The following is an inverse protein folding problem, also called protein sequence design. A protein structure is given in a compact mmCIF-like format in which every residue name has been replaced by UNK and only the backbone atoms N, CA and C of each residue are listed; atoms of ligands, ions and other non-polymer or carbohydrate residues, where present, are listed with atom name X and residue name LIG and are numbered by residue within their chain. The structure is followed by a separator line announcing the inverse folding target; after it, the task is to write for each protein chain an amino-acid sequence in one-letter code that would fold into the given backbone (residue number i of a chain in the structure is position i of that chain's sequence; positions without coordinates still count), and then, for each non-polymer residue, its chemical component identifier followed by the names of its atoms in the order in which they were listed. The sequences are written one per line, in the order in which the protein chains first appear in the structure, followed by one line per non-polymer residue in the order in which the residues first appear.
data_IF_788259327622
#
_entry.id   IF_788259327622
#
_cell.length_a   1.000
_cell.length_b   1.000
_cell.length_c   1.000
_cell.angle_alpha   90.00
_cell.angle_beta   90.00
_cell.angle_gamma   90.00
#
_symmetry.space_group_name_H-M   'P 1'
#
loop_
_entity.id
_entity.type
_entity.pdbx_description
1 polymer ?
#
# COMPACT_ATOMS: atom_id res chain seq x y z
N UNK A 1 -23.52 41.80 -13.91
CA UNK A 1 -23.04 40.66 -13.58
C UNK A 1 -22.97 39.10 -13.84
N UNK A 2 -22.20 38.26 -14.36
CA UNK A 2 -22.34 37.24 -14.81
C UNK A 2 -21.60 36.29 -14.28
N UNK A 3 -21.60 35.01 -14.04
CA UNK A 3 -20.46 34.45 -13.24
C UNK A 3 -19.41 33.80 -14.47
N UNK A 4 -18.34 34.14 -13.61
CA UNK A 4 -17.24 33.36 -14.64
C UNK A 4 -17.16 32.12 -14.32
N UNK A 5 -17.54 30.82 -14.77
CA UNK A 5 -17.09 29.22 -14.31
C UNK A 5 -15.60 29.32 -14.73
N UNK A 6 -14.60 29.52 -14.23
CA UNK A 6 -13.32 29.21 -14.15
C UNK A 6 -13.23 27.97 -13.73
N UNK A 7 -12.90 26.40 -14.73
CA UNK A 7 -12.68 25.39 -14.29
C UNK A 7 -11.09 25.41 -14.86
N UNK A 8 -10.50 25.00 -13.56
CA UNK A 8 -9.23 24.68 -13.19
C UNK A 8 -8.64 23.28 -13.61
N UNK A 9 -7.94 23.21 -14.48
CA UNK A 9 -7.73 21.62 -14.70
C UNK A 9 -5.97 22.25 -14.43
N UNK A 10 -5.65 21.89 -13.37
CA UNK A 10 -4.51 22.09 -12.63
C UNK A 10 -3.03 21.04 -13.00
N UNK A 11 -2.92 20.66 -14.04
CA UNK A 11 -1.58 19.59 -14.63
C UNK A 11 -0.91 21.08 -14.18
N UNK A 12 0.35 20.42 -12.74
CA UNK A 12 1.66 21.00 -12.52
C UNK A 12 2.35 20.33 -12.86
N UNK A 13 3.12 20.73 -14.12
CA UNK A 13 4.41 19.77 -14.48
C UNK A 13 5.37 20.77 -13.89
N UNK A 14 6.10 20.02 -12.67
CA UNK A 14 6.87 20.18 -11.71
C UNK A 14 8.31 19.76 -12.59
N UNK A 15 8.77 20.63 -13.71
CA UNK A 15 10.26 20.45 -14.25
C UNK A 15 11.26 21.05 -13.11
N UNK A 16 11.90 20.37 -12.67
CA UNK A 16 13.06 20.72 -11.85
C UNK A 16 14.31 21.00 -12.84
N UNK A 17 14.33 22.68 -13.10
CA UNK A 17 14.93 22.85 -13.77
C UNK A 17 17.04 22.98 -12.77
N UNK A 18 17.27 22.36 -12.64
CA UNK A 18 18.30 22.22 -11.92
C UNK A 18 19.42 20.73 -11.70
N UNK A 19 20.47 20.45 -12.47
CA UNK A 19 21.11 19.44 -12.80
C UNK A 19 21.78 19.54 -11.42
N UNK A 20 21.10 18.35 -10.57
CA UNK A 20 21.70 17.19 -9.62
C UNK A 20 22.45 16.86 -9.66
N UNK A 21 23.38 16.17 -8.89
CA UNK A 21 24.80 15.62 -9.16
C UNK A 21 24.00 14.20 -10.05
N UNK A 22 24.76 13.75 -11.20
CA UNK A 22 24.59 12.15 -11.28
C UNK A 22 24.69 11.07 -10.37
N UNK A 23 23.52 10.41 -10.11
CA UNK A 23 23.67 9.28 -9.08
C UNK A 23 23.05 9.69 -7.78
N UNK A 24 21.93 10.70 -7.69
CA UNK A 24 21.06 10.84 -6.81
C UNK A 24 19.67 11.44 -6.62
N UNK A 25 19.65 11.76 -8.10
CA UNK A 25 18.00 11.90 -9.08
C UNK A 25 17.23 10.49 -8.55
N UNK A 26 15.85 10.93 -7.95
CA UNK A 26 14.63 10.11 -8.53
C UNK A 26 14.59 9.80 -9.42
N UNK A 27 13.93 8.79 -10.48
CA UNK A 27 13.14 8.64 -11.56
C UNK A 27 12.43 9.77 -11.60
N UNK A 28 12.11 10.64 -12.42
CA UNK A 28 11.04 11.31 -12.69
C UNK A 28 9.70 10.38 -13.32
N UNK A 29 8.42 11.29 -11.99
CA UNK A 29 7.33 10.51 -12.72
C UNK A 29 6.32 11.63 -12.88
N UNK A 30 5.25 11.67 -13.46
CA UNK A 30 4.04 12.73 -13.19
C UNK A 30 3.16 11.61 -12.26
N UNK A 31 2.39 12.65 -11.64
CA UNK A 31 1.48 12.72 -10.38
C UNK A 31 0.08 13.03 -10.98
N UNK A 32 -0.79 12.18 -10.86
CA UNK A 32 -2.00 12.70 -11.12
C UNK A 32 -3.22 13.05 -9.36
N UNK A 33 -3.84 14.19 -8.86
CA UNK A 33 -5.11 13.94 -8.10
C UNK A 33 -6.21 13.31 -8.48
N UNK A 34 -6.53 12.27 -7.79
CA UNK A 34 -7.88 11.63 -8.40
C UNK A 34 -9.07 11.89 -7.04
N UNK A 35 -10.36 12.49 -7.54
CA UNK A 35 -11.41 12.99 -7.42
C UNK A 35 -12.51 11.74 -6.68
N UNK A 36 -12.44 10.38 -7.35
CA UNK A 36 -13.14 9.38 -7.01
C UNK A 36 -12.63 8.29 -7.84
N UNK A 37 -12.77 7.09 -7.02
CA UNK A 37 -12.28 6.00 -7.22
C UNK A 37 -12.54 5.46 -8.80
N UNK A 38 -13.96 6.01 -9.34
CA UNK A 38 -13.54 5.98 -10.81
C UNK A 38 -12.64 6.82 -11.63
N UNK A 39 -12.42 7.81 -11.40
CA UNK A 39 -11.26 8.60 -11.96
C UNK A 39 -9.87 8.05 -11.90
N UNK A 40 -9.60 7.39 -10.61
CA UNK A 40 -8.36 6.89 -10.43
C UNK A 40 -8.42 5.80 -11.30
N UNK A 41 -9.30 5.06 -11.53
CA UNK A 41 -9.39 3.61 -12.33
C UNK A 41 -9.10 4.27 -14.02
N UNK A 42 -9.64 5.04 -14.16
CA UNK A 42 -9.66 5.91 -15.49
C UNK A 42 -8.01 6.16 -15.71
N UNK A 43 -7.53 7.22 -14.96
CA UNK A 43 -6.25 7.60 -14.64
C UNK A 43 -5.06 6.28 -14.97
N UNK A 44 -5.12 5.44 -14.43
CA UNK A 44 -4.22 3.84 -14.12
C UNK A 44 -4.63 3.01 -15.39
N UNK A 45 -5.84 3.21 -16.04
CA UNK A 45 -6.17 2.89 -17.31
C UNK A 45 -5.34 3.53 -18.30
N UNK A 46 -5.87 4.85 -18.36
CA UNK A 46 -5.24 5.60 -19.59
C UNK A 46 -3.72 5.46 -19.50
N UNK A 47 -2.89 5.39 -18.62
CA UNK A 47 -1.59 5.17 -18.37
C UNK A 47 -0.89 4.35 -18.01
N UNK A 48 -1.95 3.01 -18.36
CA UNK A 48 -1.11 1.31 -18.33
C UNK A 48 0.17 0.80 -18.39
N UNK A 49 0.23 1.59 -19.68
CA UNK A 49 1.79 1.16 -21.21
C UNK A 49 3.05 1.80 -19.82
N UNK A 50 2.83 3.13 -18.69
CA UNK A 50 3.65 3.85 -18.09
C UNK A 50 3.91 2.86 -16.78
N UNK A 51 3.25 2.19 -16.07
CA UNK A 51 3.41 1.44 -15.01
C UNK A 51 2.62 2.27 -14.40
N UNK A 52 1.51 2.73 -14.22
CA UNK A 52 0.83 3.57 -13.69
C UNK A 52 0.48 2.87 -12.13
N UNK A 53 0.74 3.46 -10.76
CA UNK A 53 0.02 3.30 -9.79
C UNK A 53 -0.29 3.86 -8.88
N UNK A 54 -1.02 3.44 -7.97
CA UNK A 54 -1.86 4.63 -6.93
C UNK A 54 -0.87 4.99 -5.99
N UNK A 55 -0.74 5.93 -5.54
CA UNK A 55 0.09 6.55 -3.93
C UNK A 55 -0.91 7.04 -3.57
N UNK A 56 -0.93 6.97 -1.97
CA UNK A 56 -1.49 7.67 -1.01
C UNK A 56 -0.17 8.64 0.16
N UNK A 57 0.12 7.87 1.01
CA UNK A 57 0.85 8.52 1.99
C UNK A 57 2.87 8.41 1.13
N UNK A 58 2.82 7.80 0.30
CA UNK A 58 4.20 7.34 -0.27
C UNK A 58 5.33 6.75 0.45
N UNK A 59 4.94 6.51 1.76
CA UNK A 59 6.49 6.55 2.84
C UNK A 59 6.94 4.76 2.12
N UNK A 60 6.09 4.28 1.06
CA UNK A 60 6.84 2.99 1.02
C UNK A 60 7.05 2.96 -0.60
N UNK A 61 6.38 3.49 -0.96
CA UNK A 61 6.35 3.48 -2.83
C UNK A 61 7.15 4.47 -3.31
N UNK A 62 7.14 5.90 -3.09
CA UNK A 62 7.89 6.79 -3.32
C UNK A 62 9.19 7.08 -2.29
N UNK A 63 8.90 6.53 -0.77
CA UNK A 63 10.07 6.80 -0.04
C UNK A 63 10.90 5.39 0.34
N UNK A 64 10.72 4.40 -0.15
CA UNK A 64 11.47 3.34 0.24
C UNK A 64 11.98 2.44 -1.01
N UNK A 65 11.07 2.65 -2.13
CA UNK A 65 11.28 1.98 -3.32
C UNK A 65 11.83 2.59 -4.88
N UNK A 66 11.33 4.30 -4.91
CA UNK A 66 11.65 4.64 -5.66
C UNK A 66 12.66 5.58 -5.82
N UNK A 67 13.23 6.25 -4.34
CA UNK A 67 13.97 6.95 -3.61
C UNK A 67 15.61 5.80 -3.87
N UNK A 68 15.06 4.66 -3.53
CA UNK A 68 16.35 3.90 -3.02
C UNK A 68 16.66 2.81 -4.22
N UNK A 69 15.75 3.35 -5.15
CA UNK A 69 16.47 2.48 -6.70
C UNK A 69 16.02 1.29 -6.67
N UNK A 70 15.18 0.50 -5.95
CA UNK A 70 14.49 -0.77 -5.79
C UNK A 70 13.81 -1.56 -7.05
N UNK A 71 14.52 -1.44 -8.20
CA UNK A 71 14.35 -2.15 -9.44
C UNK A 71 14.64 -3.69 -9.74
N UNK A 72 14.04 -4.10 -10.89
CA UNK A 72 14.25 -5.21 -11.72
C UNK A 72 13.97 -5.60 -13.06
N UNK A 73 13.84 -6.58 -13.18
CA UNK A 73 13.30 -6.91 -14.42
C UNK A 73 11.72 -7.22 -14.20
N UNK A 74 11.35 -7.75 -13.33
CA UNK A 74 10.09 -8.13 -12.55
C UNK A 74 9.89 -6.92 -11.73
N UNK A 75 10.00 -5.60 -11.46
CA UNK A 75 9.64 -4.75 -10.66
C UNK A 75 9.95 -3.33 -11.31
N UNK A 76 9.59 -2.66 -12.35
CA UNK A 76 9.52 -1.31 -13.11
C UNK A 76 9.21 -0.63 -12.08
N UNK A 77 9.85 0.84 -11.85
CA UNK A 77 9.55 1.87 -11.10
C UNK A 77 8.56 2.45 -11.90
N UNK A 78 7.59 2.98 -11.57
CA UNK A 78 6.43 3.53 -12.24
C UNK A 78 6.91 5.12 -12.53
N UNK A 79 6.45 5.28 -13.71
CA UNK A 79 6.32 6.48 -14.78
C UNK A 79 5.41 7.58 -14.36
N UNK A 80 4.40 6.96 -13.65
CA UNK A 80 2.97 7.39 -13.03
C UNK A 80 2.32 7.09 -11.77
N UNK A 81 2.25 8.35 -11.13
CA UNK A 81 1.32 7.80 -10.10
C UNK A 81 -0.25 8.66 -9.69
N UNK A 82 -1.21 7.80 -9.21
CA UNK A 82 -2.30 8.45 -8.99
C UNK A 82 -2.68 8.17 -7.70
N UNK A 83 -2.82 9.84 -7.22
CA UNK A 83 -2.96 10.01 -5.62
C UNK A 83 -4.27 9.61 -5.15
N UNK A 84 -4.64 9.00 -4.39
CA UNK A 84 -6.10 8.60 -3.84
C UNK A 84 -6.68 9.40 -2.21
N UNK A 85 -5.47 10.28 -1.83
CA UNK A 85 -5.48 10.71 -0.59
C UNK A 85 -6.95 11.66 -0.41
N UNK A 86 -6.91 12.21 -1.95
CA UNK A 86 -7.80 13.47 -2.29
C UNK A 86 -9.21 13.03 -2.66
N UNK A 87 -9.55 11.40 -2.72
CA UNK A 87 -10.87 10.90 -2.58
C UNK A 87 -11.20 10.78 -1.07
N UNK A 88 -11.98 11.87 -1.12
CA UNK A 88 -12.43 11.76 0.39
C UNK A 88 -13.56 10.44 0.84
N UNK A 89 -14.19 9.64 0.09
CA UNK A 89 -15.04 8.39 0.50
C UNK A 89 -13.74 7.63 0.63
N UNK A 90 -12.75 7.53 0.60
CA UNK A 90 -11.39 6.65 0.84
C UNK A 90 -10.86 7.16 2.20
N UNK A 91 -11.53 7.94 3.30
CA UNK A 91 -10.65 8.69 3.91
C UNK A 91 -11.73 8.41 4.90
N UNK A 92 -11.52 8.42 6.21
CA UNK A 92 -12.59 7.94 7.41
C UNK A 92 -12.82 6.49 7.47
N UNK A 93 -13.70 6.18 8.96
CA UNK A 93 -13.77 5.33 9.47
C UNK A 93 -15.54 5.29 9.73
N UNK A 94 -16.21 4.77 9.33
CA UNK A 94 -17.24 4.44 9.35
C UNK A 94 -18.07 2.89 10.41
N UNK A 95 -18.73 3.01 11.32
CA UNK A 95 -19.44 1.90 12.18
C UNK A 95 -21.03 1.49 11.42
N UNK A 96 -21.60 0.69 11.74
CA UNK A 96 -22.63 0.15 11.50
C UNK A 96 -22.99 -0.75 12.24
N UNK A 97 -24.21 -1.84 11.91
CA UNK A 97 -24.45 -3.12 12.44
C UNK A 97 -23.92 -4.10 12.30
N UNK A 98 -22.91 -4.63 11.06
CA UNK A 98 -22.40 -5.26 10.55
C UNK A 98 -20.98 -5.23 11.35
N UNK A 99 -20.20 -4.15 11.43
CA UNK A 99 -19.19 -3.79 11.76
C UNK A 99 -18.50 -2.44 11.73
N UNK A 100 -17.29 -2.71 11.15
CA UNK A 100 -16.28 -1.33 10.70
C UNK A 100 -15.14 -1.49 9.39
N UNK A 101 -15.84 0.25 8.77
CA UNK A 101 -15.23 -0.05 7.06
C UNK A 101 -14.40 1.47 7.45
N UNK A 102 -13.15 1.19 6.78
CA UNK A 102 -12.38 2.18 6.40
C UNK A 102 -11.83 2.23 5.35
N UNK A 103 -11.58 3.64 5.11
CA UNK A 103 -11.07 4.12 3.84
C UNK A 103 -9.95 4.03 3.88
N UNK A 104 -8.96 3.31 2.47
CA UNK A 104 -7.32 2.97 2.37
C UNK A 104 -6.94 3.94 2.41
N UNK A 105 -7.37 5.36 2.61
CA UNK A 105 -6.48 6.59 2.71
C UNK A 105 -6.39 7.20 4.10
N UNK A 106 -6.95 6.37 5.24
CA UNK A 106 -7.36 6.76 6.18
C UNK A 106 -5.48 6.57 6.68
N UNK A 107 -5.24 7.55 7.39
CA UNK A 107 -3.77 7.57 8.00
C UNK A 107 -3.62 6.65 9.31
N UNK A 108 -2.94 5.87 9.74
CA UNK A 108 -2.24 5.22 10.53
C UNK A 108 -2.91 5.92 11.96
N UNK A 109 -2.28 7.40 12.19
CA UNK A 109 -2.23 8.20 13.14
C UNK A 109 -4.11 8.11 13.71
N UNK A 110 -5.47 8.29 12.51
CA UNK A 110 -6.10 8.58 12.29
C UNK A 110 -6.96 7.12 12.95
N UNK A 111 -6.41 6.07 12.92
CA UNK A 111 -6.60 4.69 12.76
C UNK A 111 -6.50 4.56 14.43
N UNK A 112 -5.73 4.71 14.91
CA UNK A 112 -5.09 4.92 16.32
C UNK A 112 -6.19 5.56 17.33
N UNK A 113 -6.76 6.97 16.58
CA UNK A 113 -6.88 7.91 17.12
C UNK A 113 -8.34 7.63 17.60
N UNK A 114 -8.90 6.90 16.38
CA UNK A 114 -10.15 6.25 16.35
C UNK A 114 -11.05 5.86 17.47
N UNK A 115 -11.86 6.11 18.36
CA UNK A 115 -12.48 5.92 19.65
C UNK A 115 -13.58 4.67 19.33
N UNK A 116 -13.80 4.22 18.25
CA UNK A 116 -14.22 2.64 17.67
C UNK A 116 -13.33 1.51 17.62
N UNK A 117 -12.45 2.23 17.20
CA UNK A 117 -11.36 1.21 16.71
C UNK A 117 -10.20 1.22 18.08
N UNK A 118 -9.98 2.12 19.19
CA UNK A 118 -8.99 1.86 20.14
C UNK A 118 -10.30 0.98 21.41
N UNK A 119 -11.46 1.36 21.11
CA UNK A 119 -12.87 0.40 22.25
C UNK A 119 -12.91 -0.54 21.82
N UNK A 120 -13.27 -0.96 20.42
CA UNK A 120 -14.12 -2.18 20.00
C UNK A 120 -12.77 -3.24 19.04
N UNK A 121 -12.10 -2.36 18.87
CA UNK A 121 -10.92 -2.89 17.92
C UNK A 121 -9.64 -2.95 18.49
N UNK A 122 -9.48 -2.44 19.67
CA UNK A 122 -8.04 -2.41 20.26
C UNK A 122 -6.51 -3.19 19.48
N UNK A 123 -7.11 -4.12 19.20
CA UNK A 123 -5.71 -5.03 18.68
C UNK A 123 -5.73 -3.99 17.33
N UNK A 124 -6.39 -3.52 16.45
CA UNK A 124 -6.06 -2.80 15.03
C UNK A 124 -4.80 -1.77 15.65
N UNK A 125 -5.38 -0.29 16.67
CA UNK A 125 -5.13 0.44 16.97
C UNK A 125 -3.57 -0.19 17.47
N UNK A 126 -3.50 -1.03 18.64
CA UNK A 126 -2.15 -1.56 19.33
C UNK A 126 -1.37 -1.87 17.56
N UNK A 127 -2.05 -2.24 16.93
CA UNK A 127 -0.86 -2.53 15.40
C UNK A 127 -0.69 -1.80 14.72
N UNK A 128 -1.60 -0.60 14.52
CA UNK A 128 -1.26 0.69 14.01
C UNK A 128 -0.54 1.41 14.54
N UNK A 129 -0.31 1.48 15.90
CA UNK A 129 0.45 2.38 16.85
C UNK A 129 2.23 1.84 17.04
N UNK A 130 2.49 0.40 16.98
CA UNK A 130 3.46 -0.15 16.63
C UNK A 130 4.41 -0.09 15.53
N UNK A 131 3.55 0.84 14.10
CA UNK A 131 4.04 0.65 13.12
C UNK A 131 4.76 1.84 13.00
N UNK A 132 6.00 1.71 12.92
CA UNK A 132 7.16 2.65 12.19
C UNK A 132 7.44 3.85 13.46
N UNK A 133 7.54 5.45 13.21
CA UNK A 133 7.18 6.33 13.67
C UNK A 133 6.36 6.91 13.90
N UNK A 134 6.02 8.12 14.96
CA UNK A 134 5.00 9.22 14.61
C UNK A 134 4.99 9.95 13.39
N UNK A 135 5.74 10.41 12.87
CA UNK A 135 5.99 11.13 11.71
C UNK A 135 5.27 10.67 10.72
N UNK A 136 5.83 8.93 10.00
CA UNK A 136 5.48 8.05 9.18
C UNK A 136 3.57 8.07 9.27
N UNK A 137 3.12 7.69 10.52
CA UNK A 137 2.08 7.63 10.59
C UNK A 137 0.66 8.69 9.98
N UNK A 138 1.39 9.70 10.41
CA UNK A 138 0.81 10.70 10.47
C UNK A 138 0.20 11.39 8.90
N UNK A 139 1.37 10.45 7.80
CA UNK A 139 0.79 10.75 6.50
C UNK A 139 0.65 9.25 5.98
N UNK A 140 1.42 8.19 6.37
CA UNK A 140 1.00 7.10 5.98
C UNK A 140 -0.03 6.04 6.20
N UNK A 141 -1.00 5.63 4.71
CA UNK A 141 -2.15 5.52 5.35
C UNK A 141 -1.91 3.86 5.50
N UNK A 142 -3.49 3.30 5.62
CA UNK A 142 -3.95 1.86 6.14
C UNK A 142 -3.72 0.71 5.19
N UNK A 143 -4.21 1.75 3.80
CA UNK A 143 -3.87 0.66 2.77
C UNK A 143 -3.10 0.72 2.01
N UNK A 144 -2.11 1.68 2.35
CA UNK A 144 -0.60 1.95 2.02
C UNK A 144 0.09 0.73 2.36
N UNK A 145 -0.01 0.61 4.52
CA UNK A 145 0.74 -0.07 4.85
C UNK A 145 0.05 -1.37 4.90
N UNK A 146 -0.88 -2.04 4.47
CA UNK A 146 -0.95 -3.49 3.87
C UNK A 146 -0.48 -3.78 2.22
N UNK A 147 -0.19 -2.65 1.54
CA UNK A 147 0.05 -2.72 0.80
C UNK A 147 1.39 -2.93 0.63
N UNK A 148 2.68 -2.82 1.65
CA UNK A 148 3.75 -2.52 1.69
C UNK A 148 4.77 -3.06 0.96
N UNK A 149 5.64 -3.03 0.66
CA UNK A 149 6.89 -4.38 0.40
C UNK A 149 7.89 -4.77 1.27
N UNK A 150 7.75 -5.90 1.32
CA UNK A 150 9.13 -6.05 2.22
C UNK A 150 10.36 -5.64 2.62
N UNK A 151 11.02 -6.08 3.88
CA UNK A 151 12.38 -5.16 4.00
C UNK A 151 13.35 -5.87 4.25
N UNK A 152 13.56 -7.43 3.27
CA UNK A 152 14.87 -8.22 2.66
C UNK A 152 16.13 -7.43 2.52
N UNK A 153 17.67 -7.27 2.81
CA UNK A 153 18.04 -6.73 2.65
C UNK A 153 18.38 -6.65 1.10
N UNK A 154 18.85 -7.61 0.44
CA UNK A 154 18.37 -8.21 -0.61
C UNK A 154 17.40 -7.46 -1.35
N UNK A 155 16.30 -7.72 -1.26
CA UNK A 155 15.27 -7.02 -1.96
C UNK A 155 15.65 -5.86 -2.38
N UNK A 156 15.50 -4.62 -1.06
CA UNK A 156 15.69 -3.44 -0.95
C UNK A 156 17.54 -2.68 -1.23
N UNK A 157 17.69 -3.57 -1.37
CA UNK A 157 19.66 -3.10 -2.13
C UNK A 157 19.54 -3.08 -3.39
N UNK A 158 20.13 -2.18 -4.45
CA UNK A 158 20.03 -2.00 -5.66
C UNK A 158 20.54 -3.00 -6.21
N UNK A 159 21.73 -3.13 -5.74
CA UNK A 159 23.00 -4.46 -6.75
C UNK A 159 22.07 -5.54 -6.58
N UNK A 160 21.48 -5.92 -5.64
CA UNK A 160 20.82 -7.31 -5.86
C UNK A 160 19.73 -7.93 -6.53
N UNK A 161 20.00 -8.63 -7.76
CA UNK A 161 19.12 -9.37 -8.47
C UNK A 161 18.55 -10.11 -7.78
N UNK A 162 17.43 -10.35 -6.83
CA UNK A 162 16.79 -11.72 -6.17
C UNK A 162 15.70 -11.93 -7.13
N UNK A 163 14.83 -12.95 -7.01
CA UNK A 163 13.52 -13.15 -7.12
C UNK A 163 12.76 -12.75 -7.48
N UNK A 164 12.31 -11.60 -6.46
CA UNK A 164 10.94 -10.72 -6.22
C UNK A 164 11.10 -9.46 -7.42
N UNK A 165 12.81 -9.35 -8.26
CA UNK A 165 13.39 -8.40 -8.73
C UNK A 165 12.93 -8.81 -9.93
N UNK A 166 12.45 -10.29 -10.30
CA UNK A 166 12.61 -10.83 -11.82
C UNK A 166 14.30 -11.36 -11.95
N UNK A 167 15.16 -11.40 -10.93
CA UNK A 167 15.84 -12.03 -10.96
C UNK A 167 15.92 -13.84 -11.40
N UNK A 168 16.90 -14.75 -10.55
CA UNK A 168 17.23 -16.31 -11.03
C UNK A 168 17.61 -16.63 -9.18
N UNK A 169 17.29 -16.08 -8.31
CA UNK A 169 18.36 -16.36 -7.03
C UNK A 169 18.05 -15.74 -5.46
N UNK A 170 17.84 -16.18 -4.31
CA UNK A 170 17.47 -15.63 -3.19
C UNK A 170 18.97 -16.04 -2.08
N UNK A 171 19.43 -14.65 -2.05
CA UNK A 171 20.44 -14.54 -1.46
C UNK A 171 20.39 -14.58 -0.02
N UNK A 172 19.35 -14.64 0.69
CA UNK A 172 18.73 -14.98 2.21
C UNK A 172 18.85 -16.20 2.27
N UNK A 173 19.40 -17.18 1.36
CA UNK A 173 19.13 -18.72 1.50
C UNK A 173 21.02 -18.89 2.00
N UNK A 174 21.72 -18.22 1.12
CA UNK A 174 22.92 -18.44 1.80
C UNK A 174 24.04 -16.97 2.52
N UNK A 175 23.01 -16.39 2.61
CA UNK A 175 23.43 -14.80 3.21
C UNK A 175 22.91 -14.52 4.27
N UNK A 176 23.25 -13.22 5.15
CA UNK A 176 22.44 -13.21 6.15
C UNK A 176 20.72 -13.31 6.19
N UNK A 177 20.26 -13.89 6.99
CA UNK A 177 18.74 -14.23 6.56
C UNK A 177 17.95 -13.57 7.96
N UNK A 178 18.99 -13.32 9.24
CA UNK A 178 18.37 -13.18 10.81
C UNK A 178 16.69 -12.86 10.38
N UNK A 179 16.34 -11.86 9.77
CA UNK A 179 14.99 -11.15 9.70
C UNK A 179 13.54 -12.55 8.86
N UNK A 180 14.51 -13.10 7.53
CA UNK A 180 13.70 -13.81 7.08
C UNK A 180 12.39 -15.15 7.65
N UNK A 181 11.32 -15.52 6.90
CA UNK A 181 10.88 -16.20 7.49
C UNK A 181 11.12 -17.46 7.56
N UNK A 182 10.76 -18.48 9.05
CA UNK A 182 11.22 -19.67 9.33
C UNK A 182 9.82 -20.56 9.29
N UNK A 183 8.58 -20.07 8.09
CA UNK A 183 7.97 -20.99 7.95
C UNK A 183 6.75 -20.42 6.73
N UNK A 184 6.27 -20.87 5.74
CA UNK A 184 6.15 -20.87 4.48
C UNK A 184 6.92 -20.02 3.48
N UNK A 185 8.58 -20.07 3.97
CA UNK A 185 8.98 -20.03 2.48
C UNK A 185 9.12 -20.67 1.72
N UNK A 186 9.05 -20.10 0.24
CA UNK A 186 9.73 -21.22 -0.81
C UNK A 186 9.62 -20.38 -1.89
N UNK A 187 11.40 -20.63 -2.87
CA UNK A 187 12.14 -19.84 -3.42
C UNK A 187 12.20 -18.57 -2.80
N UNK A 188 11.58 -17.51 -2.20
CA UNK A 188 11.69 -16.67 -1.20
C UNK A 188 11.59 -16.50 -0.03
N UNK A 189 12.52 -16.30 0.97
CA UNK A 189 12.02 -16.30 2.28
C UNK A 189 11.19 -15.52 3.21
N UNK A 190 10.62 -14.19 2.26
CA UNK A 190 10.33 -12.06 2.86
C UNK A 190 9.68 -12.64 3.57
N UNK A 191 9.40 -11.90 4.27
CA UNK A 191 8.09 -11.60 5.95
C UNK A 191 7.31 -10.74 5.20
N UNK A 192 6.98 -10.43 5.54
CA UNK A 192 5.50 -9.54 5.26
C UNK A 192 5.79 -8.48 6.47
N UNK A 193 5.74 -7.41 6.29
CA UNK A 193 6.29 -6.38 7.31
C UNK A 193 5.24 -5.42 8.35
N UNK A 194 3.95 -6.03 7.69
CA UNK A 194 2.66 -4.81 8.20
C UNK A 194 2.22 -5.84 9.11
N UNK A 195 2.26 -5.05 10.52
CA UNK A 195 1.83 -5.14 11.96
C UNK A 195 0.10 -5.38 11.68
N UNK A 196 -0.46 -4.21 10.92
CA UNK A 196 -1.84 -4.29 11.05
C UNK A 196 -2.37 -5.27 10.07
N UNK A 197 -1.58 -5.38 8.77
CA UNK A 197 -2.10 -6.82 7.96
C UNK A 197 -2.42 -8.07 8.99
N UNK A 198 -1.77 -8.38 9.60
CA UNK A 198 -1.76 -9.21 10.70
C UNK A 198 -2.90 -9.28 11.65
N UNK A 199 -3.02 -8.19 11.85
CA UNK A 199 -4.23 -7.60 13.04
C UNK A 199 -5.40 -8.01 12.08
N UNK A 200 -5.55 -7.21 11.17
CA UNK A 200 -6.78 -7.29 10.28
C UNK A 200 -7.00 -9.08 9.69
N UNK A 201 -5.86 -9.55 9.34
CA UNK A 201 -6.66 -11.12 8.92
C UNK A 201 -7.13 -11.81 10.43
N UNK A 202 -6.60 -11.45 11.85
CA UNK A 202 -7.11 -11.92 13.34
C UNK A 202 -8.28 -11.84 13.21
N UNK A 203 -9.13 -9.98 12.67
CA UNK A 203 -10.01 -9.44 12.99
C UNK A 203 -11.15 -10.12 11.65
N UNK A 204 -10.81 -11.44 10.65
CA UNK A 204 -11.84 -11.72 10.03
C UNK A 204 -11.95 -10.80 9.05
N UNK A 205 -10.97 -9.35 8.97
CA UNK A 205 -11.17 -8.70 7.51
C UNK A 205 -11.20 -8.68 6.29
N UNK A 206 -12.08 -7.95 5.19
CA UNK A 206 -11.99 -8.37 3.69
C UNK A 206 -11.32 -7.13 3.57
N UNK A 207 -11.25 -7.17 2.17
CA UNK A 207 -10.22 -6.08 1.44
C UNK A 207 -11.45 -5.69 0.27
N UNK A 208 -12.31 -4.71 -0.02
CA UNK A 208 -12.96 -4.06 -1.37
C UNK A 208 -11.47 -3.39 -1.94
N UNK A 209 -11.75 -4.32 -3.73
CA UNK A 209 -10.71 -4.26 -4.70
C UNK A 209 -11.73 -3.48 -5.66
N UNK A 210 -11.36 -2.46 -6.11
CA UNK A 210 -11.87 -1.75 -7.45
C UNK A 210 -10.53 -1.27 -8.28
N UNK A 211 -10.90 -1.50 -9.59
CA UNK A 211 -10.07 -1.43 -10.64
C UNK A 211 -10.91 -1.47 -11.94
N UNK A 212 -9.81 -1.70 -13.27
CA UNK A 212 -10.12 -1.70 -14.61
C UNK A 212 -11.51 -2.67 -15.12
N UNK A 213 -11.59 -3.24 -14.17
CA UNK A 213 -12.70 -4.88 -13.95
C UNK A 213 -13.68 -4.97 -13.22
N UNK A 214 -13.72 -4.25 -12.48
CA UNK A 214 -15.10 -3.75 -12.18
C UNK A 214 -14.55 -4.02 -10.19
N UNK A 215 -15.80 -4.17 -9.64
CA UNK A 215 -15.27 -4.42 -7.92
C UNK A 215 -15.44 -5.79 -7.41
N UNK A 216 -14.58 -5.79 -6.62
CA UNK A 216 -14.73 -7.56 -5.55
C UNK A 216 -14.07 -7.61 -4.08
N UNK A 217 -14.96 -8.02 -3.27
CA UNK A 217 -14.41 -8.08 -2.31
C UNK A 217 -13.87 -9.83 -1.79
N UNK A 218 -12.82 -9.35 -1.45
CA UNK A 218 -12.06 -10.72 -0.59
C UNK A 218 -11.27 -10.73 1.23
N UNK A 219 -11.58 -11.66 1.52
CA UNK A 219 -10.81 -12.26 2.69
C UNK A 219 -9.30 -11.53 2.67
N UNK A 220 -8.91 -11.18 3.84
CA UNK A 220 -7.75 -11.05 4.16
C UNK A 220 -6.81 -12.84 3.83
N UNK A 221 -7.31 -13.93 4.57
CA UNK A 221 -6.48 -14.94 4.63
C UNK A 221 -6.54 -15.32 3.07
N UNK A 222 -7.10 -14.66 1.93
CA UNK A 222 -6.78 -14.77 0.29
C UNK A 222 -6.17 -13.80 -0.40
N UNK A 223 -6.06 -12.18 0.13
CA UNK A 223 -5.70 -11.22 -0.16
C UNK A 223 -4.24 -11.68 -0.24
N UNK A 224 -3.54 -12.13 0.22
CA UNK A 224 -2.17 -11.91 0.47
C UNK A 224 -1.52 -13.68 -0.41
N UNK A 225 -0.32 -13.34 -0.95
CA UNK A 225 0.10 -14.09 -1.68
C UNK A 225 1.26 -14.90 -1.15
N UNK A 226 1.80 -15.31 -0.90
CA UNK A 226 2.96 -16.37 -0.94
C UNK A 226 3.84 -16.69 -2.49
N UNK A 227 5.53 -17.05 -1.83
CA UNK A 227 6.15 -16.81 -2.77
C UNK A 227 5.97 -17.78 -3.91
N UNK A 228 5.60 -18.96 -3.33
CA UNK A 228 5.12 -19.97 -3.73
C UNK A 228 4.22 -19.60 -5.55
N UNK A 229 3.59 -19.22 -5.39
CA UNK A 229 1.97 -18.55 -5.71
C UNK A 229 2.34 -17.73 -7.00
N UNK A 230 3.17 -16.68 -6.40
CA UNK A 230 3.79 -15.09 -7.19
C UNK A 230 4.83 -14.77 -6.13
N UNK A 231 6.50 -14.93 -6.76
CA UNK A 231 7.18 -14.04 -6.22
C UNK A 231 7.30 -12.79 -6.13
N UNK A 232 7.08 -12.38 -6.96
CA UNK A 232 7.11 -10.60 -7.54
C UNK A 232 6.41 -9.97 -6.61
N UNK A 233 4.89 -10.42 -6.40
CA UNK A 233 4.15 -9.70 -5.21
C UNK A 233 3.60 -10.44 -4.07
N UNK A 234 3.00 -9.74 -3.08
CA UNK A 234 2.84 -9.75 -2.03
C UNK A 234 1.40 -10.06 -1.93
N UNK A 235 0.35 -9.79 -2.89
CA UNK A 235 -0.94 -9.75 -2.66
C UNK A 235 -1.76 -10.02 -3.97
N UNK A 236 -2.95 -10.23 -4.15
CA UNK A 236 -3.75 -10.55 -5.96
C UNK A 236 -3.98 -9.52 -6.27
N UNK A 237 -3.52 -7.48 -5.68
CA UNK A 237 -3.84 -6.94 -6.80
C UNK A 237 -3.75 -7.26 -8.14
N UNK A 238 -4.23 -7.21 -9.69
CA UNK A 238 -3.67 -6.61 -10.63
C UNK A 238 -3.53 -5.46 -11.10
N UNK A 239 -3.21 -5.23 -12.38
CA UNK A 239 -2.43 -4.17 -12.86
C UNK A 239 -4.27 -3.03 -13.12
N UNK A 240 -3.58 -2.35 -12.55
CA UNK A 240 -5.15 -0.94 -12.09
C UNK A 240 -6.05 -1.70 -11.64
N UNK A 241 -5.52 -2.46 -10.51
CA UNK A 241 -7.05 -2.56 -9.06
C UNK A 241 -6.15 -1.99 -8.16
N UNK A 242 -6.88 -1.35 -7.21
CA UNK A 242 -6.50 -1.06 -5.93
C UNK A 242 -6.97 -1.07 -5.09
N UNK A 243 -6.65 -1.52 -3.50
CA UNK A 243 -8.05 -1.50 -2.45
C UNK A 243 -8.25 -0.20 -2.29
N UNK A 244 -9.92 -0.09 -1.87
CA UNK A 244 -10.71 1.31 -1.52
C UNK A 244 -11.07 1.26 0.23
N UNK A 245 -11.17 -0.26 0.47
CA UNK A 245 -11.90 -0.12 1.99
C UNK A 245 -11.56 -1.41 2.23
N UNK A 246 -11.30 -0.85 3.65
CA UNK A 246 -10.73 -2.76 4.64
C UNK A 246 -12.52 -2.73 5.66
N UNK A 247 -12.91 -3.69 5.77
CA UNK A 247 -14.51 -3.96 6.66
C UNK A 247 -13.77 -5.26 7.58
N UNK A 248 -14.20 -4.89 8.73
CA UNK A 248 -13.91 -5.54 9.83
C UNK A 248 -15.48 -6.13 10.42
N UNK A 249 -15.56 -7.41 10.25
CA UNK A 249 -17.05 -7.72 11.44
C UNK A 249 -17.16 -7.39 12.83
N UNK A 250 -17.78 -7.29 13.31
CA UNK A 250 -18.18 -7.49 14.78
C UNK A 250 -17.08 -8.16 15.35
N UNK A 251 -16.69 -8.45 16.12
CA UNK A 251 -15.82 -9.26 17.14
C UNK A 251 -17.14 -10.23 17.43
N UNK A 252 -17.02 -11.58 17.35
CA UNK A 252 -17.90 -12.67 18.63
C UNK A 252 -18.09 -11.79 20.15
N UNK A 253 -18.77 -11.79 20.69
CA UNK A 253 -19.58 -11.38 22.42
C UNK A 253 -18.05 -12.59 22.68
N UNK A 254 -17.72 -11.85 24.08
CA UNK A 254 -16.53 -12.32 25.30
C UNK A 254 -15.29 -12.17 24.44
N UNK A 255 -15.01 -11.77 23.35
CA UNK A 255 -13.59 -11.18 22.49
C UNK A 255 -13.24 -10.37 23.64
N UNK A 256 -11.35 -10.58 24.07
CA UNK A 256 -10.84 -9.60 24.63
C UNK A 256 -9.53 -8.98 23.38
N UNK A 257 -8.91 -7.51 23.46
CA UNK A 257 -8.06 -7.54 22.88
C UNK A 257 -6.75 -6.98 23.45
N UNK A 258 -7.17 -7.66 24.75
CA UNK A 258 -5.44 -7.08 25.24
C UNK A 258 -4.96 -8.35 25.66
N UNK A 259 -3.75 -8.14 26.98
CA UNK A 259 -3.03 -8.45 27.95
C UNK A 259 -3.46 -8.56 28.77
#
# INVERSE_FOLDING_TARGET
MGPRHATHTRQASCRAEGKLKEGYEMRAFELYDANSIKEAIDLLRANAAKNARVVAGGSDLVGGLMKDWVHGKGLALPEVLVDITTIKELVGINEDNGGLTIGAATTLSDVIDHKTVSSKFSLLSNAALSVASPLIRNFGTIGGNINQRPRCWFFRGEDFNCYKKGGDFCYAVTGDNRYHAIIGGELCYIVHPSDTATALMALNASAKIDGVNGSKTVSFDEYFTGPRVDVLRENILKPGEFMTHITIPNPPGGVKFGW
#
